data_IF_282036054900
#
_entry.id   IF_282036054900
#
_cell.length_a   1.000
_cell.length_b   1.000
_cell.length_c   1.000
_cell.angle_alpha   90.00
_cell.angle_beta   90.00
_cell.angle_gamma   90.00
#
_symmetry.space_group_name_H-M   'P 1'
#
loop_
_entity.id
_entity.type
_entity.pdbx_description
1 polymer ?
#
# COMPACT_ATOMS: atom_id res chain seq x y z
N UNK A 1 49.04 59.43 3.28
CA UNK A 1 47.69 59.19 3.52
C UNK A 1 48.03 59.69 4.67
N UNK A 2 46.83 61.48 4.90
CA UNK A 2 46.57 61.52 6.20
C UNK A 2 45.12 60.58 6.66
N UNK A 3 44.67 60.20 8.02
CA UNK A 3 43.70 60.04 8.30
C UNK A 3 42.88 61.16 9.47
N UNK A 4 41.70 61.40 9.77
CA UNK A 4 40.97 62.23 10.52
C UNK A 4 40.12 60.71 11.70
N UNK A 5 40.78 61.27 12.68
CA UNK A 5 40.06 60.26 13.87
C UNK A 5 38.18 60.86 14.35
N UNK A 6 37.35 60.25 13.76
CA UNK A 6 36.10 60.01 14.14
C UNK A 6 35.71 59.89 15.61
N UNK A 7 35.87 58.34 15.98
CA UNK A 7 35.53 58.21 17.00
C UNK A 7 36.60 57.40 18.10
N UNK A 8 36.72 57.39 19.51
CA UNK A 8 37.75 56.61 20.03
C UNK A 8 37.18 55.66 20.92
N UNK A 9 37.16 54.38 20.76
CA UNK A 9 36.82 53.35 21.76
C UNK A 9 37.98 52.59 22.75
N UNK A 10 37.56 51.99 23.33
CA UNK A 10 38.77 51.24 24.37
C UNK A 10 39.65 50.36 23.36
N UNK A 11 39.60 49.69 22.43
CA UNK A 11 40.10 48.89 21.38
C UNK A 11 40.54 49.08 20.18
N UNK A 12 39.41 50.03 19.69
CA UNK A 12 39.51 50.78 18.45
C UNK A 12 39.29 52.28 18.45
N UNK A 13 39.63 52.90 17.18
CA UNK A 13 39.26 54.25 16.79
C UNK A 13 38.65 53.86 15.45
N UNK A 14 37.92 54.59 14.65
CA UNK A 14 37.54 54.64 13.77
C UNK A 14 37.92 56.26 13.39
N UNK A 15 38.45 55.87 11.99
CA UNK A 15 39.12 56.68 11.31
C UNK A 15 38.75 57.34 9.32
N UNK A 16 38.89 58.63 9.10
CA UNK A 16 38.39 58.99 7.68
C UNK A 16 39.22 59.28 7.28
N UNK A 17 39.84 58.67 5.87
CA UNK A 17 40.70 58.34 4.86
C UNK A 17 40.04 59.83 4.16
N UNK A 18 40.85 60.23 3.56
CA UNK A 18 40.81 61.67 2.41
C UNK A 18 40.07 61.01 1.16
N UNK A 19 40.01 60.04 0.92
CA UNK A 19 38.57 59.64 -0.01
C UNK A 19 36.96 59.16 0.41
N UNK A 20 37.02 59.49 1.72
CA UNK A 20 35.87 59.81 2.88
C UNK A 20 34.97 58.84 3.14
N UNK A 21 36.22 57.24 3.17
CA UNK A 21 35.71 55.91 3.96
C UNK A 21 36.18 55.95 5.13
N UNK A 22 34.88 55.79 6.16
CA UNK A 22 35.57 55.08 7.12
C UNK A 22 36.35 53.81 7.18
N UNK A 23 37.44 53.92 8.55
CA UNK A 23 38.07 52.38 8.31
C UNK A 23 38.72 51.95 10.10
N UNK A 24 38.70 50.97 10.53
CA UNK A 24 38.65 50.84 11.96
C UNK A 24 40.50 50.44 11.88
N UNK A 25 41.23 51.19 12.87
CA UNK A 25 42.08 51.37 13.28
C UNK A 25 42.14 50.97 14.83
N UNK A 26 43.81 50.23 14.89
CA UNK A 26 43.51 49.84 16.52
C UNK A 26 44.08 51.00 17.26
N UNK A 27 43.16 51.50 18.55
CA UNK A 27 43.52 52.78 19.18
C UNK A 27 44.70 52.57 20.18
N UNK A 28 45.67 53.67 19.49
CA UNK A 28 46.66 53.99 20.22
C UNK A 28 46.85 55.08 21.17
N UNK A 29 45.95 55.11 21.57
CA UNK A 29 45.43 56.47 22.66
C UNK A 29 45.68 58.02 21.82
N UNK A 30 44.32 57.66 20.56
CA UNK A 30 44.35 58.76 19.66
C UNK A 30 43.09 59.61 20.19
N UNK A 31 43.05 60.84 20.03
CA UNK A 31 41.88 62.20 19.73
C UNK A 31 40.94 62.23 18.99
N UNK A 32 39.77 62.04 19.53
CA UNK A 32 39.28 62.33 18.05
C UNK A 32 39.30 64.27 17.74
N UNK A 33 39.75 63.91 16.61
CA UNK A 33 39.78 65.16 15.72
C UNK A 33 41.52 65.16 15.17
N UNK A 34 41.95 64.08 16.17
CA UNK A 34 43.52 64.24 15.41
C UNK A 34 43.69 63.61 13.96
N UNK A 35 44.74 64.24 13.28
CA UNK A 35 45.35 63.54 12.23
C UNK A 35 46.73 62.63 12.46
N UNK A 36 46.13 61.48 11.71
CA UNK A 36 47.19 60.09 12.08
C UNK A 36 47.97 60.18 10.57
N UNK A 37 48.89 59.63 10.51
CA UNK A 37 49.77 59.35 8.86
C UNK A 37 49.87 57.60 8.84
N UNK A 38 49.76 57.34 9.82
CA UNK A 38 50.37 55.74 9.51
C UNK A 38 49.24 54.67 10.69
N UNK A 39 48.08 54.63 10.24
CA UNK A 39 47.38 53.78 11.54
C UNK A 39 47.34 52.61 11.32
N UNK A 40 47.41 51.84 12.74
CA UNK A 40 47.14 49.78 12.32
C UNK A 40 45.62 49.96 12.23
N UNK A 41 45.47 49.33 10.59
CA UNK A 41 44.14 49.01 10.22
C UNK A 41 43.66 48.08 10.76
N UNK A 42 42.90 47.74 11.15
CA UNK A 42 42.10 46.57 11.53
C UNK A 42 41.30 45.60 10.22
N UNK A 43 42.12 44.76 10.10
CA UNK A 43 41.52 43.84 8.83
C UNK A 43 39.97 43.67 9.58
N UNK A 44 39.04 44.01 8.83
CA UNK A 44 37.71 43.26 9.04
C UNK A 44 37.65 41.94 8.26
N UNK A 45 37.42 41.10 9.03
CA UNK A 45 36.79 39.52 8.72
C UNK A 45 35.91 39.90 7.51
N UNK A 46 35.97 39.26 6.82
CA UNK A 46 34.36 38.98 6.09
C UNK A 46 33.69 38.15 6.70
N UNK A 47 32.67 39.00 7.49
CA UNK A 47 31.65 38.09 7.98
C UNK A 47 30.63 37.20 7.23
N UNK A 48 31.13 36.24 6.98
CA UNK A 48 29.91 35.37 6.69
C UNK A 48 29.25 35.18 5.67
N UNK A 49 30.12 34.13 4.78
CA UNK A 49 29.48 32.98 3.72
C UNK A 49 29.30 31.41 3.45
N UNK A 50 29.66 31.55 5.23
CA UNK A 50 29.85 30.20 5.69
C UNK A 50 28.17 29.71 6.14
N UNK A 51 27.16 30.17 6.53
CA UNK A 51 26.40 29.85 7.02
C UNK A 51 25.08 29.37 5.68
N UNK A 52 25.21 29.85 4.86
CA UNK A 52 24.71 29.55 3.66
C UNK A 52 24.51 28.40 2.90
N UNK A 53 25.96 27.71 3.19
CA UNK A 53 26.54 26.21 2.70
C UNK A 53 26.13 25.13 3.49
N UNK A 54 25.79 25.44 4.92
CA UNK A 54 25.02 24.65 5.80
C UNK A 54 24.05 24.31 5.63
N UNK A 55 22.91 25.46 4.85
CA UNK A 55 21.69 25.86 4.78
C UNK A 55 21.10 24.90 3.72
N UNK A 56 21.97 24.97 2.21
CA UNK A 56 21.67 24.44 1.42
C UNK A 56 22.19 22.97 0.87
N UNK A 57 23.03 22.63 2.29
CA UNK A 57 23.54 21.08 2.14
C UNK A 57 22.19 20.64 2.62
N UNK A 58 21.79 20.95 3.91
CA UNK A 58 20.59 20.44 4.86
C UNK A 58 19.25 20.40 3.85
N UNK A 59 19.17 21.12 3.09
CA UNK A 59 17.83 21.09 2.14
C UNK A 59 18.18 19.94 1.24
N UNK A 60 19.31 20.21 0.40
CA UNK A 60 19.44 18.94 -0.54
C UNK A 60 19.37 17.38 0.39
N UNK A 61 20.11 17.28 1.33
CA UNK A 61 19.94 16.09 1.91
C UNK A 61 18.46 15.62 2.52
N UNK A 62 17.60 16.77 2.77
CA UNK A 62 15.92 16.59 3.66
C UNK A 62 15.58 16.35 1.95
N UNK A 63 15.88 16.62 0.63
CA UNK A 63 15.21 16.75 -0.81
C UNK A 63 15.60 14.78 -0.96
N UNK A 64 16.62 14.68 -0.85
CA UNK A 64 16.97 13.30 -1.17
C UNK A 64 16.75 12.02 -0.12
N UNK A 65 16.22 12.32 1.14
CA UNK A 65 15.31 11.63 1.92
C UNK A 65 13.98 11.75 1.53
N UNK A 66 13.53 12.71 1.10
CA UNK A 66 12.21 12.87 0.98
C UNK A 66 12.34 11.88 -1.14
N UNK A 67 12.65 11.96 -1.39
CA UNK A 67 12.52 11.07 -2.84
C UNK A 67 12.57 9.47 -2.61
N UNK A 68 13.73 9.16 -1.73
CA UNK A 68 14.31 7.82 -1.48
C UNK A 68 13.32 7.12 -0.68
N UNK A 69 12.27 8.25 0.02
CA UNK A 69 10.90 7.24 0.84
C UNK A 69 9.97 7.43 -0.25
N UNK A 70 9.78 8.27 -1.30
CA UNK A 70 8.68 8.46 -1.84
C UNK A 70 8.39 7.08 -3.02
N UNK A 71 10.12 6.95 -3.91
CA UNK A 71 10.57 5.87 -4.33
C UNK A 71 10.52 4.41 -4.07
N UNK A 72 10.73 4.17 -2.36
CA UNK A 72 10.74 3.11 -1.75
C UNK A 72 9.62 2.53 -1.05
N UNK A 73 8.61 3.50 -1.33
CA UNK A 73 7.29 3.08 -0.76
C UNK A 73 6.56 3.10 -2.34
N UNK A 74 6.80 3.50 -2.93
CA UNK A 74 6.35 3.27 -4.64
C UNK A 74 6.41 1.71 -4.74
N UNK A 75 8.28 1.31 -4.61
CA UNK A 75 8.64 0.41 -5.02
C UNK A 75 7.84 -1.01 -4.55
N UNK A 76 7.99 -0.70 -3.04
CA UNK A 76 7.40 -1.52 -1.84
C UNK A 76 5.80 -1.94 -2.68
N UNK A 77 5.19 -0.99 -2.62
CA UNK A 77 3.47 -1.12 -3.17
C UNK A 77 3.58 -1.42 -4.10
N UNK A 78 3.85 -1.71 -5.32
CA UNK A 78 3.92 -2.16 -6.78
C UNK A 78 4.55 -3.39 -6.71
N UNK A 79 5.49 -4.08 -5.58
CA UNK A 79 6.10 -4.64 -6.40
C UNK A 79 6.02 -6.18 -5.05
N UNK A 80 6.33 -6.10 -3.69
CA UNK A 80 5.98 -6.61 -2.92
C UNK A 80 4.35 -7.15 -2.50
N UNK A 81 3.33 -5.77 -2.09
CA UNK A 81 2.26 -5.91 -1.54
C UNK A 81 0.97 -6.69 -2.38
N UNK A 82 0.70 -7.66 -1.70
CA UNK A 82 -0.08 -8.34 -2.53
C UNK A 82 -1.54 -6.80 -2.89
N UNK A 83 -2.00 -7.54 -4.61
CA UNK A 83 -2.82 -6.49 -5.09
C UNK A 83 -4.10 -7.15 -5.50
N UNK A 84 -4.01 -8.42 -5.56
CA UNK A 84 -4.81 -9.37 -6.23
C UNK A 84 -4.66 -11.07 -5.88
N UNK A 85 -5.36 -11.47 -6.04
CA UNK A 85 -5.46 -13.24 -5.37
C UNK A 85 -5.67 -14.14 -6.77
N UNK A 86 -4.74 -14.70 -7.40
CA UNK A 86 -5.86 -16.11 -7.69
C UNK A 86 -5.67 -17.55 -6.95
N UNK A 87 -6.70 -18.30 -7.14
CA UNK A 87 -7.04 -19.66 -6.57
C UNK A 87 -7.01 -20.57 -7.68
N UNK A 88 -6.15 -21.19 -7.62
CA UNK A 88 -6.20 -22.39 -8.57
C UNK A 88 -6.64 -23.52 -8.44
N UNK A 89 -7.58 -24.38 -8.87
CA UNK A 89 -7.70 -25.67 -8.11
C UNK A 89 -7.76 -26.48 -8.80
N UNK A 90 -7.21 -27.74 -8.83
CA UNK A 90 -7.25 -29.09 -9.43
C UNK A 90 -7.64 -30.04 -8.61
N UNK A 91 -7.68 -29.73 -7.73
CA UNK A 91 -8.06 -30.95 -6.18
C UNK A 91 -6.48 -31.23 -5.76
N UNK A 92 -5.29 -30.51 -6.15
CA UNK A 92 -4.85 -29.50 -5.04
C UNK A 92 -5.07 -28.36 -5.06
N UNK A 93 -5.40 -27.63 -4.36
CA UNK A 93 -6.00 -25.96 -4.11
C UNK A 93 -5.16 -25.34 -3.86
N UNK A 94 -4.82 -24.10 -4.23
CA UNK A 94 -3.25 -23.06 -3.88
C UNK A 94 -4.19 -21.39 -4.50
N UNK A 95 -3.48 -20.84 -3.83
CA UNK A 95 -3.76 -19.44 -3.48
C UNK A 95 -2.35 -18.50 -3.90
N UNK A 96 -2.38 -17.99 -5.15
CA UNK A 96 -1.27 -17.10 -5.85
C UNK A 96 -1.63 -15.76 -5.57
N UNK A 97 -0.94 -14.72 -4.19
CA UNK A 97 -0.70 -14.15 -3.91
C UNK A 97 0.16 -12.68 -5.49
N UNK A 98 -0.63 -12.39 -5.67
CA UNK A 98 0.24 -11.26 -7.10
C UNK A 98 0.35 -9.47 -6.49
N UNK A 99 1.39 -9.00 -7.13
CA UNK A 99 1.37 -7.64 -7.03
C UNK A 99 0.63 -6.87 -7.97
N UNK A 100 0.76 -5.58 -8.31
CA UNK A 100 0.36 -4.82 -9.49
C UNK A 100 0.77 -5.23 -10.69
N UNK A 101 1.62 -5.62 -10.97
CA UNK A 101 1.94 -6.60 -12.10
C UNK A 101 1.73 -7.23 -12.49
N UNK A 102 0.82 -8.41 -11.90
CA UNK A 102 0.71 -9.78 -11.71
C UNK A 102 1.93 -10.62 -11.53
N UNK A 103 2.86 -10.24 -10.89
CA UNK A 103 3.88 -10.69 -10.41
C UNK A 103 3.35 -11.94 -9.23
N UNK A 104 4.00 -13.37 -8.75
CA UNK A 104 3.37 -13.54 -7.74
C UNK A 104 4.69 -13.16 -6.89
N UNK A 105 3.81 -13.12 -5.31
CA UNK A 105 4.73 -12.61 -4.53
C UNK A 105 4.74 -13.99 -3.48
N UNK A 106 3.35 -14.65 -3.02
CA UNK A 106 3.21 -15.34 -2.21
C UNK A 106 2.47 -16.44 -2.80
N UNK A 107 2.61 -17.92 -2.83
CA UNK A 107 2.29 -19.26 -2.91
C UNK A 107 1.75 -19.87 -1.22
N UNK A 108 0.48 -20.28 -1.23
CA UNK A 108 -0.06 -21.02 -0.78
C UNK A 108 -0.86 -22.47 -0.69
N UNK A 109 -0.62 -23.37 -0.31
CA UNK A 109 -1.50 -24.64 -0.56
C UNK A 109 -2.92 -24.16 0.76
N UNK A 110 -3.84 -24.29 0.06
CA UNK A 110 -4.95 -24.16 1.23
C UNK A 110 -5.93 -25.69 1.46
N UNK A 111 -5.65 -26.31 0.85
CA UNK A 111 -5.20 -27.83 2.00
C UNK A 111 -3.98 -28.65 1.00
N UNK A 112 -4.09 -29.71 1.82
CA UNK A 112 -3.14 -30.89 2.24
C UNK A 112 -2.43 -31.23 1.10
N UNK A 113 -3.06 -31.60 -0.26
CA UNK A 113 -2.70 -31.99 -1.52
C UNK A 113 -2.04 -30.50 -2.20
N UNK A 114 -2.50 -29.19 -1.84
CA UNK A 114 -1.99 -28.08 -2.51
C UNK A 114 -0.61 -27.85 -1.45
N UNK A 115 -0.72 -28.28 -0.54
CA UNK A 115 0.62 -27.75 0.08
C UNK A 115 2.05 -29.18 -0.36
N UNK A 116 1.64 -30.43 -0.58
CA UNK A 116 2.01 -31.48 -1.05
C UNK A 116 2.81 -31.01 -2.81
N UNK A 117 1.87 -30.33 -3.39
CA UNK A 117 2.05 -29.67 -4.53
C UNK A 117 2.92 -28.64 -4.83
N UNK A 118 3.03 -28.31 -3.81
CA UNK A 118 4.09 -27.16 -3.46
C UNK A 118 5.50 -26.97 -2.66
N UNK A 119 5.56 -28.74 -2.52
CA UNK A 119 7.00 -28.99 -1.56
C UNK A 119 8.09 -29.08 -2.54
N UNK A 120 9.56 -27.68 -2.44
CA UNK A 120 10.73 -27.70 -3.01
C UNK A 120 10.16 -26.84 -4.33
N UNK A 121 9.13 -26.12 -4.17
CA UNK A 121 8.66 -25.73 -5.36
C UNK A 121 8.43 -24.00 -5.12
N UNK A 122 8.77 -22.90 -5.91
CA UNK A 122 9.33 -21.92 -5.25
C UNK A 122 9.00 -20.83 -6.91
N UNK A 123 7.62 -20.31 -7.15
CA UNK A 123 7.50 -19.44 -7.85
C UNK A 123 7.16 -17.83 -7.38
N UNK A 124 7.80 -17.51 -6.52
CA UNK A 124 8.27 -16.16 -6.16
C UNK A 124 8.65 -15.02 -7.13
N UNK A 125 7.80 -13.99 -7.47
CA UNK A 125 8.77 -13.07 -8.50
C UNK A 125 8.63 -13.66 -10.19
N UNK A 126 8.08 -14.73 -10.26
CA UNK A 126 7.66 -15.26 -11.74
C UNK A 126 6.21 -14.70 -12.29
N UNK A 127 6.05 -14.52 -13.29
CA UNK A 127 4.79 -14.20 -13.71
C UNK A 127 3.76 -14.83 -13.28
N UNK A 128 2.01 -15.20 -13.31
CA UNK A 128 0.90 -15.17 -12.73
C UNK A 128 1.00 -16.65 -13.75
N UNK A 129 0.70 -16.68 -15.47
CA UNK A 129 0.72 -17.55 -16.19
C UNK A 129 2.15 -18.88 -16.19
N UNK A 130 3.41 -18.17 -15.69
CA UNK A 130 4.54 -19.25 -15.98
C UNK A 130 4.30 -20.14 -14.62
N UNK A 131 3.43 -19.52 -13.53
CA UNK A 131 3.40 -20.40 -12.22
C UNK A 131 2.19 -21.26 -12.68
N UNK A 132 1.22 -21.17 -13.19
CA UNK A 132 -0.13 -21.57 -13.96
C UNK A 132 0.21 -22.93 -14.46
N UNK A 133 1.72 -22.66 -15.32
CA UNK A 133 1.87 -23.56 -16.39
C UNK A 133 2.63 -24.70 -15.25
N UNK A 134 3.70 -24.26 -14.65
CA UNK A 134 4.83 -25.18 -14.26
C UNK A 134 3.94 -25.88 -13.01
N UNK A 135 3.05 -25.44 -12.34
CA UNK A 135 1.98 -25.93 -11.25
C UNK A 135 0.92 -27.20 -11.78
N UNK A 136 0.71 -26.74 -12.77
CA UNK A 136 -0.46 -27.76 -13.75
C UNK A 136 0.42 -29.20 -14.04
N UNK A 137 1.76 -28.49 -14.97
CA UNK A 137 2.68 -29.46 -14.96
C UNK A 137 3.18 -30.55 -13.69
N UNK A 138 3.12 -29.90 -12.49
CA UNK A 138 3.38 -30.86 -11.75
C UNK A 138 2.79 -31.73 -10.93
N UNK A 139 1.31 -31.16 -10.96
CA UNK A 139 0.04 -31.52 -11.23
C UNK A 139 -0.57 -32.52 -11.64
N UNK A 140 0.23 -32.42 -13.12
CA UNK A 140 -0.21 -33.95 -14.09
C UNK A 140 1.01 -35.01 -13.64
N UNK A 141 2.05 -34.68 -13.25
CA UNK A 141 3.50 -35.38 -12.55
C UNK A 141 3.44 -36.34 -11.25
N UNK A 142 2.86 -35.72 -10.74
CA UNK A 142 2.36 -36.01 -9.22
C UNK A 142 0.88 -37.36 -9.88
N UNK A 143 0.34 -36.80 -10.24
CA UNK A 143 -1.11 -37.77 -11.14
C UNK A 143 -2.08 -37.04 -10.13
N UNK A 144 -2.30 -35.58 -9.80
CA UNK A 144 -3.10 -34.85 -9.96
C UNK A 144 -4.50 -34.85 -10.19
N UNK A 145 -3.69 -33.96 -11.62
CA UNK A 145 -4.68 -33.71 -13.23
C UNK A 145 -4.29 -34.58 -13.80
N UNK A 146 -5.35 -35.77 -14.74
CA UNK A 146 -5.13 -36.41 -15.66
C UNK A 146 -6.25 -36.00 -17.01
N UNK A 147 -6.31 -36.98 -17.97
CA UNK A 147 -6.98 -36.90 -18.97
C UNK A 147 -8.74 -36.82 -18.55
N UNK A 148 -9.58 -35.47 -19.33
CA UNK A 148 -10.66 -35.18 -18.77
C UNK A 148 -10.87 -34.32 -17.25
N UNK A 149 -9.76 -34.05 -16.74
CA UNK A 149 -9.83 -33.11 -15.61
C UNK A 149 -10.03 -31.99 -15.46
N UNK A 150 -10.67 -31.12 -14.67
CA UNK A 150 -10.64 -30.02 -14.81
C UNK A 150 -9.81 -29.22 -13.75
N UNK A 151 -9.64 -28.28 -14.18
CA UNK A 151 -9.12 -26.94 -13.97
C UNK A 151 -9.56 -25.52 -13.64
N UNK A 152 -9.66 -25.05 -12.31
CA UNK A 152 -10.38 -23.86 -12.46
C UNK A 152 -9.80 -22.89 -11.29
N UNK A 153 -9.88 -21.78 -12.00
CA UNK A 153 -9.18 -20.33 -11.58
C UNK A 153 -10.22 -19.27 -10.99
N UNK A 154 -10.65 -19.10 -9.78
CA UNK A 154 -11.02 -18.19 -9.17
C UNK A 154 -10.04 -16.81 -8.58
N UNK A 155 -10.75 -15.45 -9.14
CA UNK A 155 -9.96 -14.30 -9.12
C UNK A 155 -10.68 -13.03 -8.43
N UNK A 156 -9.25 -13.11 -7.21
CA UNK A 156 -10.18 -11.99 -6.37
C UNK A 156 -9.32 -10.63 -6.61
N UNK A 157 -9.64 -10.06 -7.70
CA UNK A 157 -9.54 -8.92 -7.92
C UNK A 157 -10.02 -7.47 -7.37
N UNK A 158 -9.47 -6.35 -7.29
CA UNK A 158 -10.13 -4.86 -7.09
C UNK A 158 -11.06 -4.63 -7.36
N UNK A 159 -10.87 -4.45 -9.13
CA UNK A 159 -11.33 -3.94 -10.01
C UNK A 159 -12.50 -5.38 -11.40
N UNK A 160 -13.34 -4.96 -11.89
CA UNK A 160 -13.84 -5.68 -13.06
C UNK A 160 -13.28 -5.70 -14.07
N UNK A 161 -12.01 -4.84 -14.36
CA UNK A 161 -11.23 -5.10 -15.91
C UNK A 161 -10.11 -5.99 -15.57
N UNK A 162 -9.61 -5.85 -14.47
CA UNK A 162 -8.47 -6.70 -14.14
C UNK A 162 -8.62 -7.80 -14.05
N UNK A 163 -10.05 -8.21 -13.00
CA UNK A 163 -10.69 -9.67 -14.08
C UNK A 163 -11.01 -10.22 -15.27
N UNK A 164 -11.41 -9.53 -15.58
CA UNK A 164 -11.35 -9.85 -17.22
C UNK A 164 -10.18 -9.72 -17.95
N UNK A 165 -9.05 -9.16 -17.26
CA UNK A 165 -7.97 -9.10 -18.43
C UNK A 165 -7.10 -10.25 -17.67
N UNK A 166 -7.11 -10.83 -16.27
CA UNK A 166 -6.19 -11.62 -15.90
C UNK A 166 -7.28 -13.19 -16.52
N UNK A 167 -8.39 -13.38 -16.25
CA UNK A 167 -9.49 -14.57 -16.63
C UNK A 167 -8.75 -15.04 -17.88
N UNK A 168 -9.03 -13.77 -18.90
CA UNK A 168 -8.66 -13.66 -20.24
C UNK A 168 -7.23 -14.32 -20.58
N UNK A 169 -6.47 -13.62 -19.94
CA UNK A 169 -4.66 -14.26 -20.35
C UNK A 169 -4.73 -15.42 -19.72
N UNK A 170 -5.36 -16.04 -18.55
CA UNK A 170 -5.35 -17.62 -17.99
C UNK A 170 -5.66 -18.75 -18.92
N UNK A 171 -7.31 -18.17 -19.52
CA UNK A 171 -7.62 -19.19 -19.99
C UNK A 171 -7.05 -19.20 -21.73
N UNK A 172 -6.60 -18.43 -22.28
CA UNK A 172 -5.69 -17.94 -23.41
C UNK A 172 -4.37 -19.35 -23.58
N UNK A 173 -3.77 -18.94 -22.38
CA UNK A 173 -2.42 -19.06 -22.66
C UNK A 173 -2.23 -20.43 -21.75
N UNK A 174 -3.28 -20.69 -20.45
CA UNK A 174 -3.33 -22.47 -20.27
C UNK A 174 -4.07 -23.35 -21.48
N UNK A 175 -5.13 -22.62 -22.79
CA UNK A 175 -5.65 -23.79 -23.46
C UNK A 175 -4.00 -23.96 -24.22
N UNK A 176 -3.46 -23.09 -24.71
CA UNK A 176 -2.55 -22.76 -25.72
C UNK A 176 -1.41 -24.46 -25.07
N UNK A 177 -1.21 -23.97 -23.82
CA UNK A 177 -0.20 -24.58 -22.90
C UNK A 177 -0.30 -25.99 -23.46
N UNK A 178 -1.77 -26.39 -22.62
CA UNK A 178 -1.78 -27.61 -22.41
C UNK A 178 -2.63 -28.57 -24.70
N UNK A 179 -2.76 -27.60 -25.53
CA UNK A 179 -3.13 -28.31 -26.81
C UNK A 179 -2.37 -29.47 -27.19
N UNK A 180 -2.96 -30.41 -27.33
CA UNK A 180 -1.90 -31.74 -28.01
C UNK A 180 -1.60 -32.31 -26.91
N UNK A 181 -1.86 -31.76 -25.23
CA UNK A 181 -0.78 -32.53 -24.64
C UNK A 181 -1.62 -33.37 -23.33
N UNK A 182 -3.14 -32.95 -22.85
CA UNK A 182 -3.75 -33.67 -22.36
C UNK A 182 -5.56 -32.80 -22.79
N UNK A 183 -6.88 -33.15 -22.65
CA UNK A 183 -7.81 -32.45 -22.67
C UNK A 183 -8.29 -32.65 -21.32
N UNK A 184 -8.32 -31.32 -20.69
CA UNK A 184 -9.02 -30.81 -19.64
C UNK A 184 -10.65 -30.00 -19.98
N UNK A 185 -10.53 -29.77 -18.56
CA UNK A 185 -11.76 -28.70 -18.91
C UNK A 185 -11.16 -26.90 -18.30
N UNK A 186 -11.12 -25.96 -18.45
CA UNK A 186 -10.49 -24.95 -17.60
C UNK A 186 -12.41 -23.85 -17.14
N UNK A 187 -12.02 -23.56 -16.06
CA UNK A 187 -13.36 -22.40 -15.68
C UNK A 187 -12.22 -21.58 -15.00
N UNK A 188 -13.24 -20.17 -15.44
CA UNK A 188 -12.51 -18.78 -14.67
C UNK A 188 -13.81 -18.29 -13.96
N UNK A 189 -13.77 -17.98 -12.76
CA UNK A 189 -14.67 -17.77 -12.21
C UNK A 189 -14.12 -16.34 -11.18
N UNK A 190 -14.99 -15.08 -10.55
CA UNK A 190 -14.72 -14.50 -9.81
C UNK A 190 -15.12 -15.33 -8.65
N UNK A 191 -14.11 -14.80 -7.74
CA UNK A 191 -13.86 -15.07 -6.06
C UNK A 191 -15.29 -14.63 -5.29
N UNK A 192 -15.40 -13.30 -5.38
CA UNK A 192 -16.68 -12.63 -5.26
C UNK A 192 -18.04 -12.87 -5.12
N UNK A 193 -18.23 -13.35 -6.29
CA UNK A 193 -19.50 -14.09 -6.95
C UNK A 193 -19.52 -15.38 -6.50
N UNK A 194 -18.55 -16.43 -6.33
CA UNK A 194 -18.76 -17.71 -6.28
C UNK A 194 -19.19 -18.03 -4.50
N UNK A 195 -18.24 -16.82 -3.23
CA UNK A 195 -18.45 -17.45 -1.96
C UNK A 195 -20.08 -16.71 -1.78
N UNK A 196 -20.51 -15.72 -2.36
CA UNK A 196 -22.09 -15.34 -1.89
C UNK A 196 -23.22 -16.49 -2.47
N UNK A 197 -22.78 -17.67 -2.83
CA UNK A 197 -23.63 -18.63 -3.33
C UNK A 197 -23.62 -19.33 -2.29
N UNK A 198 -23.38 -19.27 -0.96
CA UNK A 198 -22.91 -20.09 -0.01
C UNK A 198 -24.33 -19.48 1.09
N UNK A 199 -24.71 -18.24 1.15
CA UNK A 199 -25.52 -17.72 2.28
C UNK A 199 -26.46 -16.43 2.06
N UNK A 200 -27.57 -16.42 1.26
CA UNK A 200 -28.26 -15.89 1.48
C UNK A 200 -29.61 -16.18 1.41
N UNK A 201 -29.61 -16.98 1.77
CA UNK A 201 -31.30 -17.16 2.67
C UNK A 201 -32.01 -15.62 2.51
N UNK A 202 -32.81 -15.25 2.01
CA UNK A 202 -33.75 -14.03 1.93
C UNK A 202 -34.29 -14.43 2.97
N UNK A 203 -34.37 -13.90 4.21
CA UNK A 203 -34.51 -13.72 5.45
C UNK A 203 -35.64 -12.47 5.05
N UNK A 204 -36.74 -12.80 4.16
CA UNK A 204 -37.66 -11.68 4.01
C UNK A 204 -38.37 -11.41 5.28
N UNK A 205 -38.22 -10.06 5.48
CA UNK A 205 -38.74 -9.47 6.78
C UNK A 205 -40.08 -9.21 6.17
N UNK A 206 -41.07 -9.95 6.78
CA UNK A 206 -42.55 -9.52 6.11
C UNK A 206 -42.42 -8.49 7.47
N UNK A 207 -42.32 -6.74 7.34
CA UNK A 207 -43.11 -6.43 8.59
C UNK A 207 -44.85 -6.18 8.08
N UNK A 208 -45.09 -6.98 9.45
CA UNK A 208 -46.73 -6.86 9.89
C UNK A 208 -47.44 -5.40 9.44
N UNK A 209 -48.05 -5.15 8.84
CA UNK A 209 -48.84 -4.07 8.10
C UNK A 209 -49.36 -3.85 9.15
N UNK A 210 -49.51 -2.83 10.46
CA UNK A 210 -50.51 -2.88 11.20
C UNK A 210 -51.90 -1.53 11.24
N UNK A 211 -52.71 -2.81 10.35
CA UNK A 211 -54.25 -2.66 10.35
C UNK A 211 -55.22 -2.88 11.48
N UNK A 212 -55.47 -2.23 12.67
CA UNK A 212 -56.27 -2.18 13.52
C UNK A 212 -57.82 -1.49 12.59
N UNK A 213 -58.90 -2.85 12.99
CA UNK A 213 -59.88 -1.95 13.33
C UNK A 213 -60.68 -2.96 14.72
N UNK A 214 -60.87 -2.26 15.33
CA UNK A 214 -61.37 -2.30 16.12
C UNK A 214 -62.68 -2.91 16.91
N UNK A 215 -63.55 -3.33 17.63
CA UNK A 215 -64.50 -4.33 17.91
C UNK A 215 -65.91 -4.16 17.75
N UNK A 216 -66.85 -5.10 17.78
CA UNK A 216 -68.17 -4.53 18.46
C UNK A 216 -68.35 -5.57 19.49
N UNK A 217 -68.52 -5.60 20.38
CA UNK A 217 -69.17 -5.67 22.03
C UNK A 217 -70.50 -6.90 21.85
N UNK A 218 -70.96 -7.61 22.95
CA UNK A 218 -71.88 -8.20 23.26
C UNK A 218 -72.17 -9.51 23.33
N UNK A 219 -72.61 -10.00 24.08
CA UNK A 219 -72.86 -11.25 24.24
C UNK A 219 -72.73 -13.02 25.37
N UNK A 220 -72.63 -12.23 26.52
CA UNK A 220 -72.72 -13.62 27.95
C UNK A 220 -74.31 -13.87 27.61
N UNK A 221 -74.39 -15.20 27.81
CA UNK A 221 -74.66 -15.86 29.10
C UNK A 221 -74.15 -17.33 29.39
N UNK A 222 -73.31 -17.37 30.26
CA UNK A 222 -74.37 -18.38 31.28
C UNK A 222 -74.63 -19.94 31.22
N UNK A 223 -73.21 -20.94 32.01
CA UNK A 223 -73.89 -21.85 32.74
C UNK A 223 -74.33 -23.33 32.56
N UNK A 224 -73.61 -24.10 32.16
CA UNK A 224 -73.72 -25.76 33.74
C UNK A 224 -73.00 -26.41 33.52
N UNK A 225 -72.02 -26.59 34.44
CA UNK A 225 -71.73 -27.73 35.01
C UNK A 225 -73.16 -29.02 35.24
N UNK A 226 -72.51 -30.15 35.28
CA UNK A 226 -72.66 -30.99 36.69
C UNK A 226 -71.90 -32.31 35.97
N UNK A 227 -71.09 -32.59 36.68
CA UNK A 227 -70.87 -34.41 37.67
C UNK A 227 -70.47 -34.99 36.93
N UNK A 228 -69.61 -36.26 37.78
CA UNK A 228 -69.15 -37.54 37.38
C UNK A 228 -69.95 -37.95 38.22
N UNK A 229 -70.22 -39.55 37.95
CA UNK A 229 -69.86 -40.64 38.22
C UNK A 229 -68.91 -41.89 37.51
N UNK A 230 -67.92 -42.05 37.96
CA UNK A 230 -67.58 -43.40 38.73
C UNK A 230 -67.96 -44.80 38.28
N UNK A 231 -66.75 -45.53 38.42
CA UNK A 231 -66.55 -46.87 38.79
C UNK A 231 -67.47 -48.12 37.17
N UNK A 232 -66.57 -48.56 37.22
CA UNK A 232 -65.93 -49.90 37.61
C UNK A 232 -64.76 -50.81 36.80
#
# INVERSE_FOLDING_TARGET
>A
MKYLVMECHPGYAVLLDEEGRFLKAANLHYEVGQTVQSPVLMREKPYGRRRGRWIASGIMAAAAACLLLFFGVTYYQNNILTYSSIYLTINPEIQMDLNRKGIVVELTGTNEDGEELLEGYDGRGKDKITVSDELIDRAIEMGFLSEGGMVSFSIDSPDDALYQEYGKELMENVTEYLDGRITITIEVENYRTSDSGYGDSEYVDEQPENSVPEPPAQGVPEVQTPAAPAQQ
#
